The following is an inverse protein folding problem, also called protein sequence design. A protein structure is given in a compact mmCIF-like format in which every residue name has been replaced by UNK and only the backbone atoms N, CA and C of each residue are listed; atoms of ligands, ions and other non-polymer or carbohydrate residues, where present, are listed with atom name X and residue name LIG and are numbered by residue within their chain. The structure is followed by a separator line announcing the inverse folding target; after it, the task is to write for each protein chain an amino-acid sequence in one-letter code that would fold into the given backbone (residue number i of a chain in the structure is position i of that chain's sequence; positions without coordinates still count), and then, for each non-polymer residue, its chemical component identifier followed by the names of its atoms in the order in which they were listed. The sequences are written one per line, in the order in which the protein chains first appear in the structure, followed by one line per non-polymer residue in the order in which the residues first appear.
data_IF_448461185877
#
_entry.id   IF_448461185877
#
_cell.length_a   1.000
_cell.length_b   1.000
_cell.length_c   1.000
_cell.angle_alpha   90.00
_cell.angle_beta   90.00
_cell.angle_gamma   90.00
#
_symmetry.space_group_name_H-M   'P 1'
#
loop_
_entity.id
_entity.type
_entity.pdbx_description
1 polymer ?
#
# COMPACT_ATOMS: atom_id res chain seq x y z
N UNK A 1 3.05 -13.30 -9.11
CA UNK A 1 2.08 -12.23 -9.04
C UNK A 1 1.71 -11.28 -8.83
N UNK A 2 0.53 -9.78 -9.92
CA UNK A 2 0.48 -9.15 -9.02
C UNK A 2 -0.38 -8.68 -8.12
N UNK A 3 0.25 -8.02 -6.64
CA UNK A 3 -0.52 -7.80 -5.61
C UNK A 3 -2.26 -7.31 -6.08
N UNK A 4 -3.35 -7.57 -5.51
CA UNK A 4 -4.04 -7.17 -5.77
C UNK A 4 -4.60 -6.02 -4.40
N UNK A 5 -5.48 -4.88 -4.57
CA UNK A 5 -5.79 -3.82 -3.91
C UNK A 5 -5.96 -4.06 -2.58
N UNK A 6 -6.55 -5.17 -2.29
CA UNK A 6 -7.02 -5.90 -1.02
C UNK A 6 -6.44 -6.69 -0.20
N UNK A 7 -5.17 -7.32 -0.70
CA UNK A 7 -4.10 -7.66 -0.41
C UNK A 7 -3.04 -7.08 0.26
N UNK A 8 -3.06 -5.92 -0.37
CA UNK A 8 -1.90 -4.58 -0.08
C UNK A 8 -2.83 -3.75 1.09
N UNK A 9 -4.02 -3.80 0.83
CA UNK A 9 -5.27 -3.12 2.25
C UNK A 9 -4.96 -3.70 3.23
N UNK A 10 -4.45 -5.28 3.60
CA UNK A 10 -4.17 -6.46 4.76
C UNK A 10 -2.78 -5.82 5.28
N UNK A 11 -1.44 -5.37 4.17
CA UNK A 11 -0.87 -4.96 4.77
C UNK A 11 -0.75 -3.48 5.18
N UNK A 12 -1.51 -3.17 5.25
CA UNK A 12 -1.61 -1.22 5.38
C UNK A 12 -2.16 -1.43 6.91
N UNK A 13 -1.57 0.06 7.46
CA UNK A 13 -1.93 0.36 9.26
C UNK A 13 -3.82 0.40 9.16
N UNK A 14 -4.38 0.49 7.98
CA UNK A 14 -5.90 0.94 8.19
C UNK A 14 -6.22 1.75 9.28
N UNK A 15 -5.61 2.75 9.25
CA UNK A 15 -6.06 4.22 9.94
C UNK A 15 -6.74 5.20 9.29
N UNK A 16 -6.78 5.00 7.62
CA UNK A 16 -7.40 6.02 6.92
C UNK A 16 -7.21 7.83 7.39
N UNK A 17 -5.72 7.63 8.15
CA UNK A 17 -5.44 9.43 8.33
C UNK A 17 -5.45 10.19 7.39
N UNK A 18 -5.45 9.65 5.92
CA UNK A 18 -5.62 10.74 5.06
C UNK A 18 -4.38 11.57 4.56
N UNK A 19 -2.96 11.44 5.41
CA UNK A 19 -2.00 12.30 5.17
C UNK A 19 -1.22 11.44 3.76
N UNK A 20 -1.90 10.55 3.38
CA UNK A 20 -1.05 9.86 2.14
C UNK A 20 -1.98 11.38 1.12
N UNK A 21 -3.06 11.51 1.35
CA UNK A 21 -3.91 13.23 0.02
C UNK A 21 -4.96 11.49 -0.09
N UNK A 22 -5.01 10.80 0.25
CA UNK A 22 -6.55 9.37 -0.03
C UNK A 22 -7.26 9.63 0.75
N UNK A 23 -8.58 9.52 0.32
CA UNK A 23 -9.77 9.23 1.36
C UNK A 23 -9.62 8.10 2.32
N UNK A 24 -9.28 6.84 2.02
CA UNK A 24 -8.92 5.90 2.74
C UNK A 24 -7.51 4.69 2.69
N UNK A 25 -7.58 3.83 3.60
CA UNK A 25 -6.40 3.50 3.12
C UNK A 25 -6.49 2.44 1.83
N UNK A 26 -7.72 1.69 1.60
CA UNK A 26 -8.41 1.14 0.62
C UNK A 26 -8.18 1.76 -0.76
N UNK A 27 -8.62 2.65 -0.40
CA UNK A 27 -8.22 4.02 -2.15
C UNK A 27 -6.86 3.49 -2.30
N UNK A 28 -5.71 4.01 -1.15
CA UNK A 28 -4.64 3.72 -1.51
C UNK A 28 -4.15 2.55 -2.09
N UNK A 29 -4.34 1.81 -1.33
CA UNK A 29 -3.56 0.27 -1.97
C UNK A 29 -4.69 -0.11 -3.00
N UNK A 30 -5.38 0.64 -3.92
CA UNK A 30 -6.14 0.22 -4.77
C UNK A 30 -5.45 1.17 -6.07
N UNK A 31 -4.83 2.29 -6.01
CA UNK A 31 -4.16 2.87 -6.43
C UNK A 31 -2.52 2.58 -6.46
N UNK A 32 -2.41 2.23 -5.38
CA UNK A 32 -0.88 1.28 -4.99
C UNK A 32 -0.77 0.27 -5.98
N UNK A 33 -1.62 -0.98 -6.19
CA UNK A 33 -1.82 -1.69 -6.93
C UNK A 33 -2.07 -1.33 -8.81
N UNK A 34 -2.36 -0.33 -9.13
CA UNK A 34 -2.50 0.36 -10.19
C UNK A 34 -1.26 0.73 -10.30
N UNK A 35 -0.51 1.43 -9.77
CA UNK A 35 1.21 1.65 -9.91
C UNK A 35 0.36 3.08 -9.88
N UNK A 36 -0.13 3.46 -9.65
CA UNK A 36 -0.08 4.82 -9.32
C UNK A 36 -0.39 5.89 -8.63
N UNK A 37 0.02 5.14 -7.50
CA UNK A 37 0.67 5.65 -6.09
C UNK A 37 2.16 5.29 -5.77
N UNK A 38 3.06 5.50 -4.64
CA UNK A 38 3.74 4.54 -4.55
C UNK A 38 3.46 4.47 -3.00
N UNK A 39 4.23 3.52 -2.73
CA UNK A 39 4.26 3.43 -1.02
C UNK A 39 5.08 3.97 0.00
N UNK A 40 5.65 4.81 -0.34
CA UNK A 40 6.44 6.07 -0.14
C UNK A 40 5.72 6.91 0.74
N UNK A 41 4.63 7.68 -0.10
CA UNK A 41 3.44 8.44 0.39
C UNK A 41 2.69 8.03 1.13
N UNK A 42 2.96 6.88 1.86
CA UNK A 42 1.91 6.43 3.45
C UNK A 42 2.66 6.87 4.18
N UNK A 43 2.76 7.90 4.82
CA UNK A 43 3.60 7.92 6.35
C UNK A 43 3.28 7.35 7.48
N UNK A 44 2.30 6.20 7.33
CA UNK A 44 2.06 5.50 8.40
C UNK A 44 2.18 4.38 8.21
N UNK A 45 3.27 4.20 7.04
CA UNK A 45 3.27 2.55 6.97
C UNK A 45 4.48 2.10 7.68
N UNK A 46 4.38 0.79 8.30
CA UNK A 46 5.92 0.29 9.04
C UNK A 46 6.66 -0.46 8.18
N UNK A 47 7.82 -0.22 8.46
CA UNK A 47 8.80 -0.30 8.14
C UNK A 47 8.76 -2.30 7.23
N UNK A 48 8.35 -3.12 8.45
CA UNK A 48 7.70 -4.52 8.22
C UNK A 48 6.77 -4.79 6.55
N UNK A 49 5.88 -3.84 7.25
CA UNK A 49 4.83 -3.88 5.52
C UNK A 49 5.38 -3.04 4.15
N UNK A 50 6.24 -2.17 4.32
CA UNK A 50 7.25 -1.88 3.51
C UNK A 50 8.14 -3.20 2.57
N UNK A 51 8.53 -3.73 3.43
CA UNK A 51 9.65 -4.92 2.78
C UNK A 51 8.85 -5.83 2.65
N UNK A 52 7.66 -6.39 3.35
CA UNK A 52 6.93 -7.35 2.71
C UNK A 52 5.77 -6.52 0.81
N UNK A 53 5.41 -5.34 0.96
CA UNK A 53 5.05 -5.17 -0.19
C UNK A 53 6.44 -5.11 -1.20
N UNK A 54 7.45 -5.00 -1.06
CA UNK A 54 8.32 -4.86 -2.25
C UNK A 54 8.83 -5.84 -2.85
N UNK A 55 9.05 -6.67 -1.78
CA UNK A 55 9.43 -8.51 -2.05
C UNK A 55 7.96 -8.90 -3.17
N UNK A 56 6.86 -8.43 -2.34
CA UNK A 56 5.38 -9.48 -3.26
C UNK A 56 5.41 -8.32 -4.82
N UNK A 57 6.19 -7.37 -4.81
CA UNK A 57 5.86 -6.38 -5.93
C UNK A 57 7.26 -7.22 -7.04
N UNK A 58 8.68 -7.67 -6.46
CA UNK A 58 9.21 -8.24 -7.25
C UNK A 58 8.86 -9.29 -8.02
N UNK A 59 9.14 -9.46 -9.32
CA UNK A 59 9.15 -11.02 -10.18
C UNK A 59 9.50 -12.22 -9.59
N UNK A 60 9.08 -13.19 -9.90
CA UNK A 60 9.71 -14.21 -9.42
C UNK A 60 11.21 -14.97 -10.34
#
# INVERSE_FOLDING_TARGET
MALTGLEIFKLLPKTNCKKCGMATCLAFAMQLAQKRAKLEDCPCVSEEAKQTLAAAAAPP
#
